data_IF_151111630519
#
_entry.id   IF_151111630519
#
_cell.length_a   1.000
_cell.length_b   1.000
_cell.length_c   1.000
_cell.angle_alpha   90.00
_cell.angle_beta   90.00
_cell.angle_gamma   90.00
#
_symmetry.space_group_name_H-M   'P 1'
#
loop_
_entity.id
_entity.type
_entity.pdbx_description
1 polymer ?
#
# COMPACT_ATOMS: atom_id res chain seq x y z
N UNK A 1 -54.05 -3.14 -96.85
CA UNK A 1 -55.16 -3.72 -96.70
C UNK A 1 -55.23 -4.63 -95.23
N UNK A 2 -56.05 -4.51 -94.40
CA UNK A 2 -56.77 -5.52 -93.35
C UNK A 2 -55.69 -5.25 -91.85
N UNK A 3 -56.22 -4.80 -91.33
CA UNK A 3 -57.92 -4.88 -90.26
C UNK A 3 -58.14 -6.65 -89.91
N UNK A 4 -58.03 -6.80 -88.63
CA UNK A 4 -58.98 -7.83 -87.97
C UNK A 4 -58.25 -7.83 -86.45
N UNK A 5 -58.48 -7.45 -85.49
CA UNK A 5 -59.48 -7.95 -84.45
C UNK A 5 -59.24 -9.21 -84.17
N UNK A 6 -60.07 -10.03 -83.00
CA UNK A 6 -60.50 -9.79 -81.75
C UNK A 6 -59.81 -10.71 -81.03
N UNK A 7 -59.68 -10.96 -79.47
CA UNK A 7 -60.20 -11.25 -78.60
C UNK A 7 -60.64 -11.36 -77.19
N UNK A 8 -60.62 -10.54 -76.11
CA UNK A 8 -61.01 -10.64 -74.93
C UNK A 8 -60.44 -12.33 -74.79
N UNK A 9 -60.86 -13.15 -73.39
CA UNK A 9 -60.77 -12.43 -72.17
C UNK A 9 -59.86 -13.49 -71.14
N UNK A 10 -59.41 -12.57 -70.24
CA UNK A 10 -59.12 -12.92 -69.00
C UNK A 10 -58.55 -12.35 -67.98
N UNK A 11 -59.30 -12.21 -67.04
CA UNK A 11 -58.94 -11.45 -65.58
C UNK A 11 -58.64 -11.57 -64.31
N UNK A 12 -57.64 -11.56 -63.70
CA UNK A 12 -57.53 -12.24 -62.64
C UNK A 12 -57.48 -12.73 -61.49
N UNK A 13 -56.98 -14.08 -60.71
CA UNK A 13 -57.49 -14.83 -59.71
C UNK A 13 -56.86 -13.38 -58.49
N UNK A 14 -57.75 -13.91 -57.53
CA UNK A 14 -57.25 -13.05 -56.59
C UNK A 14 -56.26 -13.81 -55.80
N UNK A 15 -55.03 -12.67 -55.34
CA UNK A 15 -54.26 -12.79 -54.29
C UNK A 15 -54.28 -12.22 -52.88
N UNK A 16 -53.47 -13.85 -51.87
CA UNK A 16 -53.44 -12.75 -50.68
C UNK A 16 -53.90 -13.50 -49.54
N UNK A 17 -53.06 -14.72 -49.43
CA UNK A 17 -52.75 -15.44 -47.93
C UNK A 17 -52.00 -14.44 -47.45
N UNK A 18 -52.25 -14.55 -46.27
CA UNK A 18 -51.50 -14.58 -44.56
C UNK A 18 -50.60 -13.55 -44.02
N UNK A 19 -49.83 -12.50 -43.40
CA UNK A 19 -49.82 -12.88 -41.77
C UNK A 19 -48.33 -13.21 -41.54
N UNK A 20 -48.08 -12.25 -40.65
CA UNK A 20 -47.03 -12.67 -39.85
C UNK A 20 -45.34 -11.73 -39.98
N UNK A 21 -44.80 -10.68 -39.18
CA UNK A 21 -44.18 -10.31 -38.56
C UNK A 21 -42.40 -10.34 -38.52
N UNK A 22 -42.08 -8.90 -39.37
CA UNK A 22 -41.51 -8.14 -39.33
C UNK A 22 -40.86 -7.37 -38.00
N UNK A 23 -40.30 -8.18 -37.60
CA UNK A 23 -39.74 -7.60 -36.19
C UNK A 23 -38.28 -8.82 -35.91
N UNK A 24 -37.53 -8.81 -36.47
CA UNK A 24 -36.69 -9.92 -35.74
C UNK A 24 -35.44 -9.73 -36.54
N UNK A 25 -34.17 -9.32 -36.66
CA UNK A 25 -32.93 -9.12 -36.99
C UNK A 25 -31.70 -7.73 -36.87
N UNK A 26 -31.87 -7.29 -35.74
CA UNK A 26 -31.18 -6.50 -35.53
C UNK A 26 -30.54 -6.42 -34.04
N UNK A 27 -30.71 -7.39 -33.20
CA UNK A 27 -30.09 -7.27 -32.16
C UNK A 27 -29.34 -8.82 -31.76
N UNK A 28 -29.19 -9.45 -32.86
CA UNK A 28 -28.61 -10.75 -32.33
C UNK A 28 -26.64 -10.99 -32.42
N UNK A 29 -25.88 -9.68 -32.76
CA UNK A 29 -24.72 -9.41 -32.70
C UNK A 29 -23.91 -8.54 -31.50
N UNK A 30 -25.08 -7.71 -30.51
CA UNK A 30 -24.41 -6.96 -29.60
C UNK A 30 -24.58 -7.56 -28.15
N UNK A 31 -24.96 -9.54 -28.18
CA UNK A 31 -25.20 -10.15 -27.18
C UNK A 31 -24.08 -10.76 -26.88
N UNK A 32 -23.71 -11.28 -27.53
CA UNK A 32 -22.34 -12.46 -26.97
C UNK A 32 -21.04 -12.00 -26.02
N UNK A 33 -20.55 -10.67 -26.46
CA UNK A 33 -19.45 -10.28 -25.81
C UNK A 33 -19.90 -9.62 -24.22
N UNK A 34 -20.54 -9.74 -23.90
CA UNK A 34 -21.39 -8.47 -22.48
C UNK A 34 -20.75 -9.59 -21.31
N UNK A 35 -21.13 -10.67 -21.19
CA UNK A 35 -20.24 -11.50 -20.13
C UNK A 35 -19.26 -11.51 -19.57
N UNK A 36 -18.14 -11.17 -20.65
CA UNK A 36 -16.79 -11.21 -20.26
C UNK A 36 -15.48 -10.12 -19.74
N UNK A 37 -17.03 -9.17 -20.35
CA UNK A 37 -16.05 -7.52 -19.50
C UNK A 37 -16.73 -7.59 -18.29
N UNK A 38 -17.04 -8.10 -17.34
CA UNK A 38 -18.42 -7.99 -16.26
C UNK A 38 -17.78 -9.04 -15.38
N UNK A 39 -17.28 -10.16 -15.84
CA UNK A 39 -16.25 -10.87 -15.06
C UNK A 39 -14.84 -10.47 -14.78
N UNK A 40 -14.29 -9.77 -16.15
CA UNK A 40 -13.11 -9.25 -15.95
C UNK A 40 -12.65 -8.25 -14.77
N UNK A 41 -14.05 -7.14 -15.01
CA UNK A 41 -14.12 -5.84 -14.26
C UNK A 41 -14.60 -6.67 -12.41
N UNK A 42 -14.80 -8.06 -12.39
CA UNK A 42 -15.17 -8.42 -10.87
C UNK A 42 -14.39 -8.85 -10.32
N UNK A 43 -13.00 -9.75 -11.27
CA UNK A 43 -12.25 -10.06 -11.00
C UNK A 43 -11.10 -9.24 -10.58
N UNK A 44 -10.86 -7.91 -10.79
CA UNK A 44 -10.08 -6.75 -11.18
C UNK A 44 -10.39 -6.28 -9.91
N UNK A 45 -11.76 -6.10 -9.22
CA UNK A 45 -12.23 -5.41 -7.96
C UNK A 45 -11.82 -6.54 -6.78
N UNK A 46 -12.14 -7.82 -6.97
CA UNK A 46 -11.75 -8.72 -6.11
C UNK A 46 -10.55 -8.88 -5.28
N UNK A 47 -9.49 -8.42 -5.98
CA UNK A 47 -7.67 -8.47 -5.88
C UNK A 47 -7.41 -7.18 -5.00
N UNK A 48 -8.24 -6.13 -4.43
CA UNK A 48 -8.00 -5.51 -3.32
C UNK A 48 -7.50 -6.21 -1.76
N UNK A 49 -6.08 -6.84 -1.85
CA UNK A 49 -5.82 -6.94 -1.14
C UNK A 49 -5.86 -5.37 0.07
N UNK A 50 -6.19 -5.52 1.31
CA UNK A 50 -5.74 -4.40 2.11
C UNK A 50 -4.51 -4.50 2.54
N UNK A 51 -3.80 -3.84 1.95
CA UNK A 51 -2.42 -3.15 2.24
C UNK A 51 -2.51 -2.17 3.40
N UNK A 52 -2.04 -3.51 4.70
CA UNK A 52 -2.12 -2.48 5.82
C UNK A 52 -0.87 -2.15 5.70
N UNK A 53 -0.49 -1.14 5.83
CA UNK A 53 0.66 -0.26 5.87
C UNK A 53 0.59 0.32 7.72
N UNK A 54 0.99 -0.45 8.40
CA UNK A 54 1.34 -0.74 9.28
C UNK A 54 2.50 0.02 9.71
N UNK A 55 2.99 0.18 10.70
CA UNK A 55 4.33 0.63 11.66
C UNK A 55 4.90 -0.56 12.83
N UNK A 56 5.86 -1.18 12.00
CA UNK A 56 6.74 -2.36 12.53
C UNK A 56 7.70 -1.86 13.17
N UNK A 57 8.09 -2.32 14.24
CA UNK A 57 9.01 -2.00 15.04
C UNK A 57 10.18 -3.26 15.49
N UNK A 58 11.57 -3.06 15.94
CA UNK A 58 12.16 -3.96 15.95
C UNK A 58 13.47 -2.98 16.76
N UNK A 59 13.76 -4.08 18.18
CA UNK A 59 15.12 -3.53 19.08
C UNK A 59 16.03 -4.72 18.46
N UNK A 60 17.08 -3.43 17.95
CA UNK A 60 18.78 -4.10 17.91
C UNK A 60 18.91 -4.01 19.51
N UNK A 61 19.26 -5.10 20.41
CA UNK A 61 20.08 -5.34 21.47
C UNK A 61 21.33 -4.30 21.46
N UNK A 62 21.61 -3.84 22.66
CA UNK A 62 23.12 -3.53 22.60
C UNK A 62 24.19 -4.40 22.58
N UNK A 63 25.47 -3.98 22.41
CA UNK A 63 26.70 -5.05 21.73
C UNK A 63 27.91 -4.46 22.30
N UNK A 64 29.18 -4.52 22.25
CA UNK A 64 30.42 -4.30 23.30
C UNK A 64 30.19 -2.60 22.58
N UNK A 65 30.46 -2.27 21.37
CA UNK A 65 30.31 -1.07 20.53
C UNK A 65 29.10 -0.14 20.21
N UNK A 66 28.18 -0.09 21.04
CA UNK A 66 26.90 0.06 20.69
C UNK A 66 25.65 -0.10 21.47
N UNK A 67 24.84 1.03 22.00
CA UNK A 67 24.02 0.88 23.12
C UNK A 67 22.57 0.20 21.65
N UNK A 68 21.18 0.17 22.39
CA UNK A 68 20.75 -0.68 21.66
C UNK A 68 19.91 0.72 20.35
N UNK A 69 19.45 -0.12 19.27
CA UNK A 69 18.73 0.53 18.39
C UNK A 69 17.51 0.20 18.18
N UNK A 70 16.57 1.36 18.00
CA UNK A 70 15.01 1.17 17.94
C UNK A 70 15.11 0.97 16.15
N UNK A 71 14.34 0.43 15.55
CA UNK A 71 14.45 0.61 13.76
C UNK A 71 12.72 0.54 13.77
N UNK A 72 12.17 1.33 13.18
CA UNK A 72 10.76 1.08 12.58
C UNK A 72 10.73 1.26 11.37
N UNK A 73 9.57 0.63 10.56
CA UNK A 73 9.59 0.41 9.22
C UNK A 73 8.02 -0.03 8.93
N UNK A 74 7.85 0.09 7.28
CA UNK A 74 6.68 -0.01 7.30
C UNK A 74 6.42 -2.01 7.07
N UNK A 75 5.34 -2.32 7.63
CA UNK A 75 4.64 -3.82 7.52
C UNK A 75 3.44 -3.95 7.27
N UNK A 76 2.87 -5.24 7.27
CA UNK A 76 1.58 -5.33 6.66
C UNK A 76 0.74 -6.36 7.75
N UNK A 77 1.77 -6.36 8.94
CA UNK A 77 0.75 -6.84 10.38
C UNK A 77 0.21 -5.75 11.00
N UNK A 78 -1.07 -6.27 11.81
CA UNK A 78 -2.05 -5.58 12.50
C UNK A 78 -1.41 -4.46 13.46
N UNK A 79 -1.38 -3.71 13.47
CA UNK A 79 -0.77 -2.89 14.73
C UNK A 79 -1.32 -2.75 15.71
N UNK A 80 -0.44 -3.34 17.49
CA UNK A 80 -1.37 -2.79 18.26
C UNK A 80 -1.10 -2.12 19.48
N UNK A 81 -2.35 -1.46 20.25
CA UNK A 81 -2.18 -0.31 21.20
C UNK A 81 -1.01 -0.64 22.18
N UNK A 82 0.34 -0.34 22.02
CA UNK A 82 1.45 -0.53 23.22
C UNK A 82 1.21 0.71 23.99
N UNK A 83 1.88 0.53 25.69
CA UNK A 83 2.23 1.21 26.45
C UNK A 83 4.28 1.30 27.06
N UNK A 84 4.29 2.44 26.59
CA UNK A 84 6.05 2.50 26.93
C UNK A 84 5.89 3.92 28.55
N UNK A 85 6.17 3.80 29.59
CA UNK A 85 5.59 4.94 30.43
C UNK A 85 4.48 5.77 29.98
N UNK A 86 4.88 7.03 29.92
CA UNK A 86 3.96 8.01 29.77
C UNK A 86 3.21 7.97 28.54
N UNK A 87 3.51 7.09 27.00
CA UNK A 87 3.36 6.97 25.93
C UNK A 87 2.89 5.52 25.53
N UNK A 88 1.67 6.10 24.33
CA UNK A 88 0.89 5.39 23.81
C UNK A 88 1.45 5.12 22.43
N UNK A 89 1.37 4.19 21.81
CA UNK A 89 1.59 3.53 20.11
C UNK A 89 0.91 2.62 20.22
N UNK A 90 0.13 2.77 18.41
CA UNK A 90 -0.09 1.48 17.32
C UNK A 90 1.66 1.11 16.47
N UNK A 91 1.86 -0.11 17.41
CA UNK A 91 3.01 -0.95 16.48
C UNK A 91 2.69 -2.57 16.13
N UNK A 92 2.83 -2.82 15.20
CA UNK A 92 2.95 -3.95 14.74
C UNK A 92 4.72 -4.96 15.24
N UNK A 93 5.07 -4.75 16.77
CA UNK A 93 6.30 -5.82 17.22
C UNK A 93 6.78 -6.69 16.31
N UNK A 94 8.30 -6.55 16.35
CA UNK A 94 8.99 -7.55 15.47
C UNK A 94 8.20 -8.33 14.45
N UNK A 95 7.04 -7.54 13.64
CA UNK A 95 6.64 -7.89 12.30
C UNK A 95 7.40 -8.28 11.22
N UNK A 96 7.38 -8.99 10.14
CA UNK A 96 8.18 -9.22 9.22
C UNK A 96 8.10 -7.57 8.28
N UNK A 97 9.31 -6.99 7.88
CA UNK A 97 9.23 -5.88 7.08
C UNK A 97 7.87 -6.04 5.78
N UNK A 98 7.51 -4.82 5.40
CA UNK A 98 7.41 -4.69 3.81
C UNK A 98 8.14 -4.54 3.13
N UNK A 99 8.01 -4.86 2.30
CA UNK A 99 8.97 -4.05 0.35
C UNK A 99 8.55 -2.86 0.70
N UNK A 100 9.76 -2.33 0.44
CA UNK A 100 10.11 -0.41 0.82
C UNK A 100 11.32 -0.25 -0.06
N UNK A 101 11.46 1.06 -0.22
CA UNK A 101 12.43 2.11 -0.57
C UNK A 101 13.50 1.98 -0.01
N UNK A 102 13.94 1.03 0.40
CA UNK A 102 15.35 0.93 1.31
C UNK A 102 16.11 1.97 1.58
N UNK A 103 15.62 3.14 1.78
CA UNK A 103 16.07 4.59 2.12
C UNK A 103 15.78 4.60 3.71
N UNK A 104 16.79 4.94 4.68
CA UNK A 104 17.31 5.22 6.04
C UNK A 104 17.36 6.15 6.55
N UNK A 105 16.82 6.76 7.28
CA UNK A 105 16.74 7.75 8.57
C UNK A 105 17.46 7.27 9.66
N UNK A 106 18.25 8.43 10.61
CA UNK A 106 18.56 8.05 11.61
C UNK A 106 18.20 9.13 12.57
N UNK A 107 17.51 9.02 13.87
CA UNK A 107 17.55 10.17 14.32
C UNK A 107 18.09 10.24 15.67
N UNK A 108 18.89 11.00 15.70
CA UNK A 108 19.42 11.46 17.41
C UNK A 108 18.67 11.95 17.89
N UNK A 109 18.47 11.27 19.50
CA UNK A 109 18.00 12.40 20.44
C UNK A 109 18.02 13.38 20.93
N UNK A 110 17.67 14.19 21.65
CA UNK A 110 18.22 15.35 22.40
C UNK A 110 18.98 14.87 23.87
N UNK A 111 19.29 15.98 24.39
CA UNK A 111 20.46 16.17 25.92
C UNK A 111 19.13 16.31 26.88
N UNK A 112 18.84 15.46 28.02
CA UNK A 112 19.00 14.15 28.23
C UNK A 112 17.98 13.77 27.44
N UNK A 113 17.52 13.19 26.67
CA UNK A 113 16.44 13.08 26.06
C UNK A 113 16.01 11.49 25.88
N UNK A 114 14.93 11.01 25.97
CA UNK A 114 14.29 9.33 25.37
C UNK A 114 13.78 9.70 23.82
N UNK A 115 14.29 8.63 23.15
CA UNK A 115 14.17 8.49 21.55
C UNK A 115 12.81 8.66 21.28
N UNK A 116 11.98 8.37 22.34
CA UNK A 116 10.13 8.02 21.78
C UNK A 116 9.64 9.09 22.11
N UNK A 117 10.15 10.60 22.23
CA UNK A 117 9.86 11.71 22.08
C UNK A 117 9.62 11.93 20.82
N UNK A 118 10.04 11.14 19.55
CA UNK A 118 10.13 11.65 18.32
C UNK A 118 8.94 10.76 16.90
N UNK A 119 8.46 9.90 18.22
CA UNK A 119 7.50 8.57 17.69
C UNK A 119 6.34 8.98 16.98
N UNK A 120 5.96 10.40 16.88
CA UNK A 120 5.19 11.19 15.43
C UNK A 120 5.29 11.49 14.48
N UNK A 121 6.48 11.81 14.87
CA UNK A 121 7.63 12.26 13.36
C UNK A 121 8.23 10.45 12.62
N UNK A 122 8.55 9.79 13.48
CA UNK A 122 8.88 8.51 13.11
C UNK A 122 7.78 7.65 12.13
N UNK A 123 6.46 7.72 13.01
CA UNK A 123 5.64 7.42 12.27
C UNK A 123 5.47 7.87 10.74
N UNK A 124 5.18 9.62 10.47
CA UNK A 124 4.88 9.51 9.59
C UNK A 124 6.14 9.62 8.63
N UNK A 125 7.34 9.55 9.21
CA UNK A 125 8.33 9.19 8.11
C UNK A 125 8.32 7.48 7.66
N UNK A 126 7.82 6.83 8.55
CA UNK A 126 7.83 5.45 8.27
C UNK A 126 6.51 5.45 7.33
N UNK A 127 5.38 6.26 7.49
CA UNK A 127 4.23 5.72 6.78
C UNK A 127 4.39 6.71 5.19
N UNK A 128 5.60 7.75 5.18
CA UNK A 128 6.27 7.51 3.92
C UNK A 128 7.50 6.69 2.63
N UNK A 129 7.41 5.98 3.57
CA UNK A 129 8.01 4.71 3.59
C UNK A 129 9.72 4.15 4.03
N UNK A 130 10.28 5.43 4.47
CA UNK A 130 11.60 5.15 4.92
C UNK A 130 11.83 4.48 5.97
N UNK A 131 12.79 3.60 6.35
CA UNK A 131 12.88 2.84 7.33
C UNK A 131 13.77 4.31 8.41
N UNK A 132 13.19 3.97 9.73
CA UNK A 132 14.06 5.11 10.88
C UNK A 132 14.54 4.16 12.07
N UNK A 133 15.72 4.39 11.83
CA UNK A 133 16.48 3.77 13.21
C UNK A 133 16.88 5.00 14.31
N UNK A 134 16.92 4.74 15.73
CA UNK A 134 17.06 5.57 16.70
C UNK A 134 17.97 4.98 17.60
N UNK A 135 19.26 4.94 17.76
CA UNK A 135 20.16 4.43 18.63
C UNK A 135 19.88 5.38 20.13
N UNK A 136 19.96 4.86 21.05
CA UNK A 136 20.23 5.11 22.29
C UNK A 136 21.71 5.36 22.60
N UNK A 137 21.88 6.72 23.07
CA UNK A 137 23.37 7.26 23.38
C UNK A 137 23.82 6.72 24.64
N UNK A 138 25.49 6.36 24.83
CA UNK A 138 26.00 6.14 25.56
C UNK A 138 25.95 6.93 27.03
N UNK A 139 25.34 7.42 27.90
CA UNK A 139 25.15 8.29 29.31
C UNK A 139 24.02 8.98 27.96
N UNK A 140 23.85 10.54 28.57
CA UNK A 140 23.27 11.66 27.86
C UNK A 140 22.31 11.32 27.48
N UNK A 141 21.12 10.31 28.49
CA UNK A 141 20.04 9.77 27.39
C UNK A 141 18.79 9.57 28.49
N UNK A 142 17.58 9.57 28.63
CA UNK A 142 16.79 8.90 29.53
C UNK A 142 17.05 8.41 30.64
N UNK A 143 17.46 7.46 30.84
CA UNK A 143 17.73 6.74 31.83
C UNK A 143 19.08 6.69 32.58
N UNK A 144 20.63 7.31 31.70
CA UNK A 144 21.44 7.94 32.31
C UNK A 144 22.18 9.53 31.83
N UNK A 145 21.90 10.36 32.41
CA UNK A 145 21.94 11.67 32.00
C UNK A 145 23.48 12.11 32.40
N UNK A 146 24.50 11.47 33.48
CA UNK A 146 25.85 11.93 33.67
C UNK A 146 26.39 11.74 32.66
N UNK A 147 27.00 12.22 32.18
CA UNK A 147 27.55 12.84 30.86
C UNK A 147 27.20 13.71 29.73
N UNK A 148 26.71 14.62 29.98
CA UNK A 148 26.09 15.49 29.34
C UNK A 148 27.48 16.41 28.60
N UNK A 149 27.07 17.12 26.74
CA UNK A 149 28.20 17.73 26.00
C UNK A 149 28.81 18.29 26.77
N UNK A 150 30.21 18.63 26.14
CA UNK A 150 30.86 18.61 25.16
C UNK A 150 30.43 16.99 24.74
N UNK A 151 31.11 15.83 25.86
CA UNK A 151 31.48 14.67 25.55
C UNK A 151 30.98 13.84 24.55
N UNK A 152 29.44 13.75 25.39
CA UNK A 152 28.76 13.22 24.07
C UNK A 152 28.22 13.69 22.89
N UNK A 153 28.54 14.98 22.90
CA UNK A 153 28.02 15.88 21.24
C UNK A 153 29.58 15.10 20.45
N UNK A 154 30.48 14.84 20.71
CA UNK A 154 31.91 14.12 19.89
C UNK A 154 31.66 12.59 19.56
N UNK A 155 30.69 12.22 20.58
CA UNK A 155 31.01 10.65 20.58
C UNK A 155 29.86 10.15 19.80
N UNK A 156 28.09 10.69 19.42
CA UNK A 156 26.85 10.74 18.77
C UNK A 156 27.42 10.56 17.59
N UNK A 157 27.83 11.44 16.67
CA UNK A 157 28.43 11.12 15.44
C UNK A 157 28.48 9.58 15.19
N UNK A 158 29.73 9.16 16.19
CA UNK A 158 30.38 7.68 16.20
C UNK A 158 29.03 6.51 16.19
N UNK A 159 28.20 7.15 16.95
CA UNK A 159 27.34 5.97 17.68
C UNK A 159 25.64 5.83 16.68
N UNK A 160 25.52 6.90 16.07
CA UNK A 160 25.22 6.99 14.40
C UNK A 160 25.41 6.51 13.51
N UNK A 161 26.53 6.66 12.89
CA UNK A 161 27.84 5.74 12.14
C UNK A 161 27.46 3.96 12.21
N UNK A 162 27.43 3.69 13.77
CA UNK A 162 27.50 2.44 14.27
C UNK A 162 26.50 1.41 14.23
N UNK A 163 25.03 2.26 14.17
CA UNK A 163 23.68 2.45 14.06
C UNK A 163 23.32 1.90 12.71
N UNK A 164 23.91 2.87 11.82
CA UNK A 164 23.89 2.31 10.25
C UNK A 164 24.57 1.10 10.14
N UNK A 165 25.67 0.85 10.34
CA UNK A 165 26.40 -0.64 10.06
C UNK A 165 26.01 -1.61 10.26
N UNK A 166 25.18 -1.64 11.65
CA UNK A 166 24.43 -2.63 12.21
C UNK A 166 22.70 -2.79 11.48
N UNK A 167 22.59 -2.12 10.60
CA UNK A 167 21.32 -2.47 10.01
C UNK A 167 21.77 -2.86 8.21
N UNK A 168 23.04 -3.09 8.55
CA UNK A 168 23.70 -3.66 6.96
C UNK A 168 23.71 -5.18 7.47
N UNK A 169 24.33 -5.49 8.54
CA UNK A 169 24.82 -6.87 8.07
C UNK A 169 23.36 -7.82 8.87
#
# INVERSE_FOLDING_TARGET
MAQVRAEHRHRPAWRGLASVYAFSAWSAIAMRFAPAWIFTLVILLGSACPAFASVGMVELASNPSSGPVTIFYPASAEAQLHRRDAFQFELALNAAPAPGNHRLIVISHGSPASPWVYLELTRTLVLAGFTVAMPEHHADNYKDDSEPGPPSWKRRPIEVSRAIDRLRD
#
